data_IF_249702533245
#
_entry.id   IF_249702533245
#
_cell.length_a   1.000
_cell.length_b   1.000
_cell.length_c   1.000
_cell.angle_alpha   90.00
_cell.angle_beta   90.00
_cell.angle_gamma   90.00
#
_symmetry.space_group_name_H-M   'P 1'
#
loop_
_entity.id
_entity.type
_entity.pdbx_description
1 polymer ?
#
# COMPACT_ATOMS: atom_id res chain seq x y z
N UNK A 1 -8.63 4.46 -11.55
CA UNK A 1 -8.16 5.72 -11.36
C UNK A 1 -8.19 6.42 -12.36
N UNK A 2 -7.68 7.13 -13.54
CA UNK A 2 -7.87 7.95 -14.48
C UNK A 2 -9.04 8.59 -14.63
N UNK A 3 -10.22 8.23 -14.29
CA UNK A 3 -11.66 8.18 -14.66
C UNK A 3 -12.22 9.09 -13.19
N UNK A 4 -11.60 8.80 -11.92
CA UNK A 4 -12.38 8.93 -10.75
C UNK A 4 -11.88 10.89 -10.72
N UNK A 5 -12.18 11.39 -9.51
CA UNK A 5 -11.63 13.13 -9.48
C UNK A 5 -12.47 14.13 -8.80
N UNK A 6 -12.17 14.54 -7.77
CA UNK A 6 -12.48 15.77 -7.01
C UNK A 6 -13.90 15.23 -6.16
N UNK A 7 -13.84 13.79 -5.73
CA UNK A 7 -15.27 13.39 -4.53
C UNK A 7 -14.87 13.59 -3.68
N UNK A 8 -14.25 14.17 -2.77
CA UNK A 8 -14.08 15.14 -1.70
C UNK A 8 -15.27 16.09 -1.66
N UNK A 9 -15.88 16.55 -2.13
CA UNK A 9 -17.15 17.15 -2.12
C UNK A 9 -18.64 16.26 -1.70
N UNK A 10 -18.74 15.60 -2.67
CA UNK A 10 -19.97 14.59 -3.14
C UNK A 10 -19.66 13.68 -1.72
N UNK A 11 -18.75 12.90 -1.43
CA UNK A 11 -18.35 12.29 -0.57
C UNK A 11 -17.55 12.69 0.42
N UNK A 12 -17.93 13.22 1.30
CA UNK A 12 -17.16 13.83 2.83
C UNK A 12 -16.81 12.90 3.89
N UNK A 13 -17.95 12.02 3.88
CA UNK A 13 -17.77 11.13 5.10
C UNK A 13 -16.47 9.94 4.45
N UNK A 14 -17.25 9.47 3.04
CA UNK A 14 -16.08 8.12 2.52
C UNK A 14 -14.55 9.07 2.37
N UNK A 15 -14.88 10.06 1.90
CA UNK A 15 -13.14 10.98 2.17
C UNK A 15 -12.60 11.35 3.32
N UNK A 16 -13.31 11.11 4.43
CA UNK A 16 -12.19 11.37 5.48
C UNK A 16 -11.77 10.64 6.46
N UNK A 17 -13.06 9.36 6.25
CA UNK A 17 -12.29 8.03 6.60
C UNK A 17 -11.21 7.33 5.99
N UNK A 18 -11.31 7.07 4.46
CA UNK A 18 -10.21 6.94 3.91
C UNK A 18 -9.06 7.43 3.90
N UNK A 19 -9.19 8.87 4.12
CA UNK A 19 -7.63 9.57 4.99
C UNK A 19 -7.39 9.06 6.02
N UNK A 20 -8.56 8.81 6.70
CA UNK A 20 -7.81 8.17 8.00
C UNK A 20 -6.66 7.08 7.67
N UNK A 21 -7.34 5.84 6.83
CA UNK A 21 -6.73 4.86 6.35
C UNK A 21 -5.32 5.32 4.82
N UNK A 22 -5.63 5.91 4.52
CA UNK A 22 -4.29 6.19 3.77
C UNK A 22 -3.30 6.81 4.55
N UNK A 23 -3.43 8.00 5.67
CA UNK A 23 -2.48 8.20 6.24
C UNK A 23 -1.70 7.04 7.25
N UNK A 24 -2.91 5.99 7.41
CA UNK A 24 -2.89 4.44 8.66
C UNK A 24 -1.42 4.09 7.55
N UNK A 25 -1.25 3.71 6.46
CA UNK A 25 -1.27 3.08 5.80
C UNK A 25 0.83 3.72 5.08
N UNK A 26 0.38 5.08 5.09
CA UNK A 26 1.39 5.93 4.61
C UNK A 26 2.82 6.01 5.97
N UNK A 27 2.27 5.14 6.83
CA UNK A 27 3.49 5.23 8.23
C UNK A 27 3.38 6.89 9.05
N UNK A 28 1.96 7.38 9.48
CA UNK A 28 1.86 8.78 9.53
C UNK A 28 1.83 7.99 11.37
N UNK A 29 2.77 9.28 12.22
CA UNK A 29 2.43 9.05 13.63
C UNK A 29 0.88 9.42 13.74
N UNK A 30 0.01 9.07 14.81
CA UNK A 30 0.01 8.12 15.15
C UNK A 30 -0.52 7.15 14.99
N UNK A 31 -0.31 6.97 13.84
CA UNK A 31 -1.48 5.36 13.54
C UNK A 31 -1.00 4.16 14.01
N UNK A 32 -1.28 2.93 13.66
CA UNK A 32 -0.86 1.53 13.69
C UNK A 32 -0.12 1.42 12.87
N UNK A 33 -0.28 2.04 11.33
CA UNK A 33 1.06 1.53 10.15
C UNK A 33 2.09 1.91 10.70
N UNK A 34 2.27 3.34 11.70
CA UNK A 34 3.62 3.56 11.72
C UNK A 34 4.21 3.27 13.13
N UNK A 35 3.30 2.80 13.57
CA UNK A 35 4.21 1.16 14.84
C UNK A 35 4.35 0.36 14.36
N UNK A 36 3.81 -0.42 13.69
CA UNK A 36 4.52 -1.77 13.08
C UNK A 36 5.86 -1.81 12.53
N UNK A 37 5.61 -1.00 11.42
CA UNK A 37 6.96 -0.09 10.46
C UNK A 37 8.01 -0.25 11.44
N UNK A 38 7.62 0.81 12.37
CA UNK A 38 9.13 1.38 13.15
C UNK A 38 9.65 -0.02 14.09
N UNK A 39 8.46 -0.79 14.51
CA UNK A 39 8.98 -2.50 15.33
C UNK A 39 9.88 -2.96 14.25
N UNK A 40 9.17 -3.41 13.58
CA UNK A 40 10.23 -3.97 12.16
C UNK A 40 11.19 -3.27 11.72
N UNK A 41 11.68 -2.01 11.41
CA UNK A 41 12.96 -1.22 11.31
C UNK A 41 13.87 -1.99 12.75
N UNK A 42 13.06 -1.49 13.44
CA UNK A 42 13.78 -1.78 15.09
C UNK A 42 14.30 -3.65 15.25
N UNK A 43 13.33 -4.43 14.88
CA UNK A 43 14.24 -5.29 15.06
C UNK A 43 14.99 -5.79 13.71
N UNK A 44 15.29 -5.04 12.49
CA UNK A 44 16.60 -5.38 11.72
C UNK A 44 17.46 -4.71 12.27
N UNK A 45 17.38 -3.08 12.91
CA UNK A 45 18.56 -2.38 13.51
C UNK A 45 18.83 -2.65 14.70
N UNK A 46 18.13 -3.33 15.40
CA UNK A 46 18.70 -3.85 17.00
C UNK A 46 18.98 -5.15 17.48
N UNK A 47 18.95 -6.09 16.16
CA UNK A 47 19.20 -7.45 16.20
C UNK A 47 20.15 -8.04 16.78
N UNK A 48 20.38 -9.10 18.01
CA UNK A 48 21.29 -9.22 18.75
C UNK A 48 22.08 -9.88 17.64
N UNK A 49 23.46 -9.69 17.45
CA UNK A 49 24.29 -10.33 16.57
C UNK A 49 24.11 -11.36 16.08
N UNK A 50 23.99 -11.75 15.10
CA UNK A 50 23.25 -12.62 14.36
C UNK A 50 24.72 -14.37 14.65
N UNK A 51 24.49 -15.33 14.76
CA UNK A 51 25.51 -16.31 14.82
C UNK A 51 26.11 -16.44 13.23
N UNK A 52 25.75 -15.63 12.58
CA UNK A 52 26.18 -15.80 11.03
C UNK A 52 26.77 -13.84 10.41
N UNK A 53 28.18 -14.11 10.66
CA UNK A 53 28.68 -12.70 10.26
C UNK A 53 28.16 -12.04 8.61
N UNK A 54 27.84 -13.00 7.90
CA UNK A 54 27.52 -12.80 6.33
C UNK A 54 26.09 -12.83 6.43
N UNK A 55 25.19 -12.83 7.24
CA UNK A 55 23.65 -12.44 7.32
C UNK A 55 23.56 -11.54 8.30
N UNK A 56 24.39 -10.99 8.78
CA UNK A 56 24.28 -9.51 9.70
C UNK A 56 24.82 -8.43 9.01
N UNK A 57 25.58 -9.09 7.79
CA UNK A 57 25.99 -7.96 6.93
C UNK A 57 24.21 -7.30 6.03
N UNK A 58 23.88 -8.48 5.82
CA UNK A 58 22.81 -7.96 4.63
C UNK A 58 21.38 -7.34 5.98
N UNK A 59 21.34 -7.31 6.89
CA UNK A 59 20.23 -6.51 7.90
C UNK A 59 20.50 -5.21 7.41
N UNK A 60 21.24 -4.66 7.18
CA UNK A 60 21.30 -2.98 6.68
C UNK A 60 20.70 -3.20 5.17
N UNK A 61 20.89 -3.88 4.59
CA UNK A 61 20.46 -4.04 3.21
C UNK A 61 18.99 -4.13 3.41
N UNK A 62 18.34 -5.21 4.10
CA UNK A 62 16.77 -5.58 4.14
C UNK A 62 16.10 -4.59 5.45
N UNK A 63 16.74 -3.55 5.71
CA UNK A 63 16.03 -2.24 6.62
C UNK A 63 16.20 -1.61 5.39
N UNK A 64 16.80 -1.66 4.50
CA UNK A 64 16.95 -0.04 3.34
C UNK A 64 16.04 -0.34 2.56
N UNK A 65 16.09 -1.39 2.35
CA UNK A 65 14.38 -2.29 0.82
C UNK A 65 13.36 -2.35 2.31
N UNK A 66 13.06 -2.16 3.15
CA UNK A 66 11.90 -1.96 4.02
C UNK A 66 11.51 -0.36 4.03
N UNK A 67 12.53 0.28 4.15
CA UNK A 67 12.25 1.81 4.44
C UNK A 67 11.89 2.24 3.18
N UNK A 68 12.94 1.38 1.68
CA UNK A 68 12.15 2.10 0.38
C UNK A 68 10.44 1.49 0.24
N UNK A 69 10.30 -0.08 0.48
CA UNK A 69 9.00 0.12 0.66
C UNK A 69 8.01 0.77 1.22
N UNK A 70 8.10 1.27 1.97
CA UNK A 70 7.48 2.14 3.46
C UNK A 70 7.46 3.67 2.31
N UNK A 71 8.58 3.94 2.08
CA UNK A 71 8.83 5.53 1.11
C UNK A 71 7.37 5.02 0.53
N UNK A 72 7.51 4.26 -1.06
CA UNK A 72 6.58 4.08 -2.07
C UNK A 72 5.24 3.92 -1.69
N UNK A 73 5.19 3.05 -0.78
CA UNK A 73 3.89 3.05 0.01
C UNK A 73 3.22 4.09 0.36
N UNK A 74 3.81 5.05 0.98
CA UNK A 74 3.69 6.42 0.69
C UNK A 74 2.89 6.96 -0.06
N UNK A 75 3.52 6.95 -0.63
CA UNK A 75 3.96 8.03 -2.32
C UNK A 75 2.06 7.40 -2.63
N UNK A 76 2.57 5.87 -3.03
CA UNK A 76 1.21 5.43 -4.01
C UNK A 76 0.32 5.81 -3.03
N UNK A 77 0.28 5.65 -1.72
CA UNK A 77 -1.15 6.73 -0.53
C UNK A 77 -1.87 7.81 -1.22
N UNK A 78 -0.66 8.96 -1.39
CA UNK A 78 -0.66 10.17 -1.38
C UNK A 78 -1.44 10.18 -2.45
N UNK A 79 -0.90 9.79 -4.03
CA UNK A 79 -1.14 9.50 -5.16
C UNK A 79 -2.76 9.02 -5.08
N UNK A 80 -2.92 8.08 -4.39
CA UNK A 80 -4.39 6.99 -4.30
C UNK A 80 -5.52 8.78 -3.83
N UNK A 81 -4.89 8.86 -2.50
CA UNK A 81 -6.19 10.23 -2.12
C UNK A 81 -6.15 11.58 -3.08
N UNK A 82 -4.92 11.75 -3.30
CA UNK A 82 -4.77 13.15 -4.39
C UNK A 82 -5.57 13.05 -5.89
N UNK A 83 -5.52 11.42 -6.72
CA UNK A 83 -5.99 11.78 -7.59
C UNK A 83 -7.79 11.40 -8.06
N UNK A 84 -8.35 10.88 -6.62
CA UNK A 84 -9.62 10.19 -6.80
C UNK A 84 -10.79 11.39 -5.75
N UNK A 85 -9.64 11.92 -4.38
CA UNK A 85 -10.75 12.86 -3.70
C UNK A 85 -10.67 14.26 -3.82
N UNK A 86 -9.42 14.68 -4.31
CA UNK A 86 -9.03 16.15 -5.18
C UNK A 86 -9.08 16.45 -5.70
N UNK A 87 -8.80 17.55 -6.95
CA UNK A 87 -9.43 17.58 -8.02
C UNK A 87 -10.72 18.24 -8.48
N UNK A 88 -11.07 18.33 -9.75
CA UNK A 88 -12.28 18.07 -10.46
C UNK A 88 -12.96 16.98 -10.66
N UNK A 89 -14.24 16.61 -11.19
CA UNK A 89 -14.77 15.40 -11.64
C UNK A 89 -14.33 15.38 -12.91
N UNK A 90 -13.67 14.33 -13.45
CA UNK A 90 -13.51 13.90 -14.46
C UNK A 90 -14.66 13.23 -15.75
N UNK A 91 -15.78 12.62 -14.58
CA UNK A 91 -16.31 12.59 -15.03
C UNK A 91 -17.87 13.11 -14.96
N UNK A 92 -18.57 13.44 -15.63
CA UNK A 92 -20.27 14.18 -15.33
C UNK A 92 -21.21 12.96 -14.10
N UNK A 93 -20.58 12.22 -14.34
CA UNK A 93 -21.33 10.67 -13.14
C UNK A 93 -21.10 11.10 -11.54
N UNK A 94 -20.19 11.50 -11.72
CA UNK A 94 -19.41 11.85 -10.11
C UNK A 94 -19.96 13.47 -9.84
N UNK A 95 -20.51 14.36 -10.42
CA UNK A 95 -21.33 15.28 -9.82
C UNK A 95 -22.44 14.93 -9.09
N UNK A 96 -23.04 13.34 -9.27
CA UNK A 96 -24.24 13.08 -8.80
C UNK A 96 -23.77 11.74 -7.76
N UNK A 97 -22.77 11.60 -7.41
CA UNK A 97 -22.69 10.35 -6.65
C UNK A 97 -23.03 10.87 -5.42
N UNK A 98 -23.61 9.33 -4.49
CA UNK A 98 -24.38 9.74 -3.24
C UNK A 98 -22.83 9.08 -2.30
N UNK A 99 -22.76 9.87 -0.96
CA UNK A 99 -21.90 9.40 0.01
C UNK A 99 -22.40 8.18 0.22
N UNK A 100 -21.61 7.49 1.29
CA UNK A 100 -21.38 6.27 1.92
C UNK A 100 -22.61 6.17 3.07
N UNK A 101 -23.45 5.06 2.91
CA UNK A 101 -24.47 4.32 3.67
C UNK A 101 -24.50 4.68 4.88
N UNK A 102 -25.53 4.37 6.08
CA UNK A 102 -25.42 4.45 7.31
C UNK A 102 -24.25 3.01 7.72
N UNK A 103 -24.55 2.13 7.38
CA UNK A 103 -23.89 0.19 8.03
C UNK A 103 -22.71 0.85 7.16
N UNK A 104 -22.08 1.06 5.78
CA UNK A 104 -21.00 1.37 5.18
C UNK A 104 -20.08 2.44 6.19
N UNK A 105 -20.63 3.65 6.39
CA UNK A 105 -20.17 4.54 7.37
C UNK A 105 -19.86 3.76 8.76
N UNK A 106 -20.21 3.05 9.51
CA UNK A 106 -20.09 2.38 10.70
C UNK A 106 -19.35 1.43 10.39
N UNK A 107 -19.51 0.33 9.72
CA UNK A 107 -18.05 -0.45 9.32
C UNK A 107 -16.10 0.41 8.85
N UNK A 108 -16.77 1.62 8.51
CA UNK A 108 -15.40 2.41 8.09
C UNK A 108 -14.91 3.15 9.29
N UNK A 109 -16.13 3.40 9.76
CA UNK A 109 -15.58 4.57 11.10
C UNK A 109 -14.97 3.58 12.36
N UNK A 110 -15.43 2.10 12.20
CA UNK A 110 -14.55 0.83 13.03
C UNK A 110 -13.45 1.03 13.31
N UNK A 111 -13.10 0.75 11.46
CA UNK A 111 -11.32 -0.05 10.97
C UNK A 111 -10.81 1.27 11.17
N UNK A 112 -11.47 2.88 11.12
CA UNK A 112 -10.84 3.88 11.43
C UNK A 112 -10.25 4.27 12.58
N UNK A 113 -11.21 4.27 13.36
CA UNK A 113 -10.74 3.83 14.94
C UNK A 113 -10.36 2.76 15.44
N UNK A 114 -10.23 1.42 15.01
CA UNK A 114 -9.35 0.50 15.27
C UNK A 114 -7.71 0.86 14.83
N UNK A 115 -7.87 1.81 13.28
CA UNK A 115 -6.57 2.31 13.33
C UNK A 115 -5.82 3.38 14.33
N UNK A 116 -6.05 4.11 14.58
CA UNK A 116 -5.92 5.06 15.84
C UNK A 116 -5.84 4.17 16.88
N UNK A 117 -6.55 3.64 17.44
CA UNK A 117 -6.62 3.23 19.07
C UNK A 117 -5.33 2.07 19.02
N UNK A 118 -5.20 1.61 17.77
CA UNK A 118 -3.81 0.65 17.91
C UNK A 118 -2.56 1.28 17.96
N UNK A 119 -2.62 2.51 17.17
CA UNK A 119 -1.30 3.11 16.97
C UNK A 119 -1.19 4.25 18.03
N UNK A 120 -2.39 4.25 19.06
CA UNK A 120 -2.30 4.91 20.41
C UNK A 120 -1.60 4.27 21.23
N UNK A 121 -2.11 3.33 21.24
CA UNK A 121 -1.75 2.29 22.52
C UNK A 121 -1.36 1.28 22.16
N UNK A 122 -0.44 0.79 21.54
CA UNK A 122 0.33 -0.60 21.12
C UNK A 122 1.18 -1.46 21.65
N UNK A 123 0.80 -0.76 23.16
CA UNK A 123 1.59 -1.38 24.51
C UNK A 123 0.74 -2.59 24.72
N UNK A 124 -0.42 -2.37 24.69
CA UNK A 124 -1.48 -3.63 25.17
C UNK A 124 -1.18 -4.46 24.06
N UNK A 125 -1.27 -4.08 22.83
CA UNK A 125 -1.36 -4.86 21.96
C UNK A 125 0.06 -6.32 22.00
N UNK A 126 1.28 -5.38 21.83
CA UNK A 126 2.62 -6.68 22.40
C UNK A 126 2.57 -6.91 23.71
N UNK A 127 1.62 -6.15 25.02
CA UNK A 127 1.59 -7.33 26.21
C UNK A 127 0.64 -8.58 25.61
N UNK A 128 -0.15 -8.69 24.76
CA UNK A 128 -1.55 -9.59 24.37
C UNK A 128 -0.43 -10.77 23.71
N UNK A 129 0.39 -10.60 23.34
CA UNK A 129 1.57 -10.98 21.88
C UNK A 129 2.48 -11.81 22.81
N UNK A 130 2.81 -10.82 23.67
CA UNK A 130 3.99 -11.22 24.54
C UNK A 130 3.98 -12.82 25.24
N UNK A 131 2.64 -13.40 26.04
CA UNK A 131 3.02 -14.81 26.12
C UNK A 131 2.93 -15.91 25.43
N UNK A 132 2.57 -15.92 23.96
CA UNK A 132 2.89 -16.35 22.85
C UNK A 132 4.62 -16.22 22.32
N UNK A 133 5.29 -14.83 22.23
CA UNK A 133 6.58 -15.00 22.32
C UNK A 133 7.27 -15.66 23.24
N UNK A 134 6.84 -15.48 24.61
CA UNK A 134 7.77 -16.20 25.48
C UNK A 134 7.65 -17.40 25.16
N UNK A 135 6.63 -18.51 24.81
CA UNK A 135 6.08 -19.54 24.82
C UNK A 135 7.07 -20.20 23.40
N UNK A 136 7.13 -19.84 22.28
CA UNK A 136 7.98 -19.87 21.24
C UNK A 136 9.20 -19.46 21.52
N UNK A 137 10.13 -18.52 21.87
CA UNK A 137 11.21 -17.80 21.60
C UNK A 137 11.83 -18.06 23.44
N UNK A 138 11.27 -18.33 24.21
CA UNK A 138 11.79 -18.38 26.20
C UNK A 138 12.36 -16.57 25.88
N UNK A 139 11.76 -15.75 25.18
CA UNK A 139 12.29 -14.24 25.10
C UNK A 139 10.67 -13.43 25.33
N UNK A 140 10.69 -12.69 26.17
CA UNK A 140 9.58 -11.23 26.34
C UNK A 140 9.83 -10.35 24.91
N UNK A 141 8.99 -9.54 24.20
CA UNK A 141 8.77 -8.68 23.37
C UNK A 141 8.59 -7.16 24.16
N UNK A 142 9.92 -7.04 24.77
CA UNK A 142 10.32 -6.00 25.37
C UNK A 142 9.43 -4.94 25.69
N UNK A 143 9.00 -4.68 26.80
CA UNK A 143 8.56 -2.73 27.32
C UNK A 143 9.11 -2.97 28.61
N UNK A 144 10.58 -1.91 28.52
CA UNK A 144 11.41 -2.09 29.49
C UNK A 144 10.45 -0.62 30.55
N UNK A 145 9.91 -0.03 29.67
CA UNK A 145 9.05 1.20 30.49
C UNK A 145 8.24 0.60 31.08
N UNK A 146 8.11 1.37 32.52
CA UNK A 146 6.81 0.33 33.29
C UNK A 146 5.15 0.86 32.76
N UNK A 147 5.09 1.80 32.07
CA UNK A 147 3.40 2.00 31.60
C UNK A 147 3.49 1.90 30.18
N UNK A 148 1.44 1.99 29.93
CA UNK A 148 1.03 2.13 28.29
C UNK A 148 1.30 3.51 27.30
N UNK A 149 1.99 4.50 28.02
CA UNK A 149 2.83 5.60 27.26
C UNK A 149 3.76 5.63 26.34
N UNK A 150 4.46 4.69 26.88
CA UNK A 150 6.35 4.73 25.99
C UNK A 150 6.43 3.03 25.78
N UNK A 151 6.57 3.27 24.60
CA UNK A 151 6.92 1.85 23.65
C UNK A 151 8.41 1.70 23.95
N UNK A 152 9.33 0.53 24.58
CA UNK A 152 10.65 0.63 24.70
C UNK A 152 10.71 -0.93 24.61
N UNK A 153 11.27 -1.28 22.76
CA UNK A 153 11.13 -2.55 22.82
C UNK A 153 12.41 -3.45 23.39
N UNK A 154 13.45 -2.80 23.63
CA UNK A 154 14.28 -3.46 23.88
C UNK A 154 15.85 -2.75 25.34
N UNK A 155 15.62 -1.33 24.98
CA UNK A 155 16.62 -0.45 25.90
C UNK A 155 15.75 0.95 25.78
N UNK A 156 15.85 1.49 26.99
CA UNK A 156 14.99 2.67 27.56
C UNK A 156 16.29 3.76 27.10
N UNK A 157 17.31 3.77 26.85
CA UNK A 157 18.31 4.43 26.12
C UNK A 157 18.32 4.41 24.61
N UNK A 158 18.23 3.78 24.15
CA UNK A 158 18.30 3.69 22.37
C UNK A 158 17.16 3.55 21.66
N UNK A 159 16.26 3.45 22.00
CA UNK A 159 15.29 3.88 21.39
C UNK A 159 13.50 3.49 22.05
N UNK A 160 12.90 4.74 22.29
CA UNK A 160 12.02 4.86 23.32
C UNK A 160 10.90 5.52 22.10
N UNK A 161 9.53 5.39 21.99
CA UNK A 161 8.55 6.14 21.25
C UNK A 161 7.75 5.93 22.29
N UNK A 162 6.85 7.47 22.39
CA UNK A 162 5.22 7.79 23.19
C UNK A 162 4.95 8.24 22.01
N UNK A 163 3.86 7.53 21.51
CA UNK A 163 2.66 7.75 20.56
C UNK A 163 1.64 8.80 20.98
N UNK A 164 1.73 9.13 22.67
CA UNK A 164 0.34 9.96 22.85
C UNK A 164 1.73 11.30 22.62
N UNK A 165 2.66 11.44 23.11
CA UNK A 165 3.38 12.85 23.31
C UNK A 165 3.78 13.75 21.79
N UNK A 166 4.39 12.22 20.74
CA UNK A 166 4.44 12.85 19.57
C UNK A 166 3.58 13.40 18.94
N UNK A 167 2.10 12.81 18.95
CA UNK A 167 0.86 13.68 18.54
C UNK A 167 0.73 14.99 19.36
N UNK A 168 1.12 15.02 20.32
CA UNK A 168 0.91 16.30 20.91
C UNK A 168 1.97 17.36 20.56
N UNK A 169 2.84 16.59 20.30
CA UNK A 169 3.86 17.50 19.95
C UNK A 169 3.60 18.43 18.70
N UNK A 170 3.12 17.51 17.77
CA UNK A 170 2.58 17.16 16.14
C UNK A 170 1.40 18.65 16.15
N UNK A 171 0.69 17.93 16.90
CA UNK A 171 -0.88 19.44 16.94
C UNK A 171 -0.54 20.48 17.72
N UNK A 172 0.36 20.25 18.41
CA UNK A 172 0.66 21.78 19.12
C UNK A 172 1.28 22.66 17.90
N UNK A 173 2.59 22.08 16.95
CA UNK A 173 3.25 22.69 16.33
C UNK A 173 2.50 23.30 14.87
N UNK A 174 1.29 22.35 14.98
CA UNK A 174 0.14 22.71 14.14
C UNK A 174 -0.86 24.06 14.28
N UNK A 175 -1.25 23.64 15.76
CA UNK A 175 -1.83 24.85 15.93
C UNK A 175 -1.30 26.30 16.05
N UNK A 176 0.28 26.28 16.82
CA UNK A 176 1.35 27.35 16.73
C UNK A 176 1.11 27.92 15.59
N UNK A 177 1.36 26.98 14.13
CA UNK A 177 1.73 27.84 13.24
C UNK A 177 0.57 28.00 12.50
N UNK A 178 -0.90 27.47 12.57
CA UNK A 178 -2.21 28.35 12.27
C UNK A 178 -2.87 29.66 13.33
N UNK A 179 -2.22 29.27 14.41
CA UNK A 179 -1.91 30.65 15.13
C UNK A 179 -1.36 31.69 14.55
N UNK A 180 0.27 31.37 14.28
CA UNK A 180 0.77 32.30 13.92
C UNK A 180 0.88 33.15 12.08
N UNK A 181 0.22 31.97 11.45
CA UNK A 181 -0.50 32.49 10.46
C UNK A 181 -1.51 33.32 10.39
N UNK A 182 -2.42 32.92 11.39
CA UNK A 182 -3.44 33.92 11.57
C UNK A 182 -3.36 35.30 12.33
N UNK A 183 -2.32 35.44 13.07
CA UNK A 183 -2.07 36.66 13.64
C UNK A 183 -1.03 37.60 12.59
N UNK A 184 -0.18 36.94 11.78
CA UNK A 184 0.32 37.75 10.98
C UNK A 184 -0.18 38.10 9.47
N UNK A 185 -0.85 37.07 8.82
CA UNK A 185 -1.72 37.11 7.82
C UNK A 185 -2.97 37.58 7.91
N UNK A 186 -3.74 38.43 8.24
CA UNK A 186 -4.92 38.76 8.87
C UNK A 186 -6.27 39.11 7.18
N UNK A 187 -5.34 38.60 5.96
CA UNK A 187 -5.32 39.13 4.89
C UNK A 187 -7.06 38.65 4.30
N UNK A 188 -7.70 39.24 3.85
CA UNK A 188 -9.05 38.52 3.38
C UNK A 188 -8.53 37.82 2.04
N UNK A 189 -9.05 36.48 2.88
CA UNK A 189 -9.18 35.06 1.68
C UNK A 189 -9.87 35.61 0.63
N UNK A 190 -9.64 35.90 -0.42
CA UNK A 190 -10.66 35.65 -2.13
C UNK A 190 -10.49 34.16 -2.62
N UNK A 191 -11.73 33.32 -2.73
CA UNK A 191 -11.61 32.41 -3.50
C UNK A 191 -11.80 32.85 -4.58
N UNK A 192 -10.65 31.73 -5.28
CA UNK A 192 -11.12 31.88 -7.08
C UNK A 192 -10.97 31.05 -7.77
N UNK A 193 -10.43 31.02 -8.90
CA UNK A 193 -10.04 29.87 -9.93
C UNK A 193 -8.72 30.13 -9.44
N UNK A 194 -8.49 28.33 -9.85
CA UNK A 194 -6.57 27.83 -9.46
C UNK A 194 -5.74 28.92 -10.68
N UNK A 195 -4.94 29.44 -10.61
CA UNK A 195 -3.77 30.11 -11.28
C UNK A 195 -3.31 29.14 -12.45
N UNK A 196 -3.71 29.48 -13.87
CA UNK A 196 -3.27 28.89 -14.67
C UNK A 196 -2.83 29.43 -15.63
N UNK A 197 -1.51 29.92 -15.54
CA UNK A 197 -0.38 30.99 -16.35
C UNK A 197 -1.20 31.85 -17.53
N UNK A 198 -2.47 32.40 -17.01
CA UNK A 198 -3.40 33.03 -17.58
C UNK A 198 -4.23 32.48 -18.76
N UNK A 199 -4.47 31.43 -18.82
CA UNK A 199 -5.63 30.33 -19.40
C UNK A 199 -6.85 30.98 -18.74
N UNK A 200 -7.88 31.03 -19.74
CA UNK A 200 -9.36 31.58 -19.10
C UNK A 200 -9.99 30.53 -18.41
N UNK A 201 -9.92 29.28 -18.93
CA UNK A 201 -10.40 28.21 -18.78
C UNK A 201 -9.92 26.65 -18.19
N UNK A 202 -10.22 26.29 -17.20
CA UNK A 202 -9.62 24.83 -16.45
C UNK A 202 -10.76 23.78 -16.27
N UNK A 203 -10.21 23.15 -16.97
CA UNK A 203 -11.11 21.98 -16.88
C UNK A 203 -10.76 20.73 -16.33
N UNK A 204 -11.50 19.60 -16.57
CA UNK A 204 -10.97 18.12 -15.64
C UNK A 204 -9.94 17.40 -16.49
N UNK A 205 -9.14 17.85 -17.77
CA UNK A 205 -8.94 17.09 -18.30
C UNK A 205 -7.07 18.29 -18.63
N UNK A 206 -7.16 19.42 -17.48
CA UNK A 206 -5.55 20.06 -17.50
C UNK A 206 -5.20 19.63 -16.27
N UNK A 207 -6.21 19.01 -15.40
CA UNK A 207 -5.13 18.39 -13.99
C UNK A 207 -4.61 17.22 -14.05
N UNK A 208 -3.53 16.90 -13.60
CA UNK A 208 -2.72 16.38 -13.33
C UNK A 208 -3.55 14.79 -13.17
N UNK A 209 -2.70 13.56 -14.22
CA UNK A 209 -3.65 12.16 -14.26
C UNK A 209 -2.70 11.01 -13.04
N UNK A 210 -3.52 10.34 -12.64
CA UNK A 210 -2.64 8.50 -12.45
C UNK A 210 -1.53 8.39 -12.70
N UNK A 211 -1.71 8.33 -13.90
CA UNK A 211 -0.63 7.74 -15.02
C UNK A 211 0.65 8.89 -15.15
N UNK A 212 0.12 10.71 -15.09
CA UNK A 212 1.65 11.70 -14.79
C UNK A 212 2.01 11.86 -14.01
N UNK A 213 1.28 11.98 -13.05
CA UNK A 213 1.61 12.21 -10.96
C UNK A 213 2.99 10.98 -10.98
N UNK A 214 2.22 9.43 -11.22
CA UNK A 214 3.48 8.30 -11.59
C UNK A 214 4.37 8.39 -12.52
N UNK A 215 4.88 9.39 -13.47
CA UNK A 215 5.39 9.07 -15.10
C UNK A 215 6.64 8.91 -14.35
N UNK A 216 7.38 9.94 -13.06
CA UNK A 216 8.64 9.44 -12.79
C UNK A 216 9.46 8.15 -12.19
N UNK A 217 8.06 7.38 -11.30
CA UNK A 217 8.71 6.56 -10.80
C UNK A 217 8.90 5.15 -11.34
N UNK A 218 7.75 5.28 -12.45
CA UNK A 218 7.47 4.69 -13.84
C UNK A 218 8.94 4.16 -14.77
N UNK A 219 9.80 5.62 -15.01
CA UNK A 219 10.43 5.93 -15.50
C UNK A 219 12.04 5.21 -14.78
N UNK A 220 11.75 5.03 -13.90
CA UNK A 220 13.29 4.77 -12.77
C UNK A 220 12.82 3.00 -13.38
N UNK A 221 11.28 2.36 -12.37
CA UNK A 221 11.24 0.95 -12.75
C UNK A 221 11.27 0.37 -13.94
N UNK A 222 11.59 1.48 -15.45
CA UNK A 222 11.09 0.88 -16.74
C UNK A 222 12.17 -0.47 -17.29
N UNK A 223 13.24 -0.62 -16.52
CA UNK A 223 14.30 -1.91 -16.58
C UNK A 223 13.55 -3.24 -16.11
N UNK A 224 12.59 -3.30 -14.99
CA UNK A 224 11.89 -4.25 -14.24
C UNK A 224 10.99 -4.22 -14.75
N UNK A 225 9.46 -3.33 -15.20
CA UNK A 225 8.47 -3.36 -16.12
C UNK A 225 8.28 -2.89 -17.21
N UNK A 226 7.46 -3.65 -18.13
CA UNK A 226 7.30 -3.44 -19.59
C UNK A 226 6.19 -2.26 -19.54
N UNK A 227 7.01 -1.08 -19.99
CA UNK A 227 6.16 -0.03 -19.79
C UNK A 227 5.49 0.59 -21.23
N UNK A 228 4.57 0.76 -21.88
CA UNK A 228 4.24 1.32 -23.32
C UNK A 228 3.78 2.54 -23.16
N UNK A 229 4.07 3.48 -23.80
CA UNK A 229 3.65 4.84 -23.31
C UNK A 229 3.33 5.42 -25.14
N UNK A 230 2.14 5.59 -25.66
CA UNK A 230 2.18 6.61 -26.24
C UNK A 230 1.49 8.05 -25.87
N UNK A 231 2.28 9.09 -25.90
CA UNK A 231 2.07 10.51 -25.90
C UNK A 231 1.83 11.08 -26.91
N UNK A 232 0.61 12.05 -27.03
CA UNK A 232 0.06 12.85 -27.76
C UNK A 232 0.88 14.20 -28.68
N UNK A 233 1.16 14.38 -29.58
CA UNK A 233 2.15 15.68 -30.13
C UNK A 233 0.87 16.57 -29.77
N UNK A 234 1.76 17.97 -29.93
CA UNK A 234 0.93 19.05 -29.75
C UNK A 234 -0.16 19.58 -31.14
N UNK A 235 0.47 18.50 -32.38
CA UNK A 235 -0.34 18.67 -33.36
C UNK A 235 -1.41 17.86 -33.71
N UNK A 236 -1.44 16.61 -32.85
CA UNK A 236 -2.37 15.84 -32.82
C UNK A 236 -4.04 16.39 -32.97
N UNK A 237 -4.79 16.37 -34.03
CA UNK A 237 -5.90 16.56 -34.17
C UNK A 237 -7.04 15.71 -32.72
N UNK A 238 -6.54 14.65 -32.80
CA UNK A 238 -7.50 13.72 -31.29
C UNK A 238 -6.67 13.09 -30.47
N UNK A 239 -5.98 13.81 -29.54
CA UNK A 239 -5.01 13.18 -28.81
C UNK A 239 -4.95 12.37 -28.14
N UNK A 240 -4.59 10.82 -28.23
CA UNK A 240 -4.80 9.86 -27.91
C UNK A 240 -4.12 9.59 -26.78
N UNK A 241 -4.18 9.43 -25.64
CA UNK A 241 -3.04 9.06 -24.29
C UNK A 241 -2.79 7.23 -23.62
N UNK A 242 -2.31 6.67 -24.17
CA UNK A 242 -2.28 5.23 -23.23
C UNK A 242 -0.68 5.12 -23.34
N UNK A 243 -1.45 4.44 -21.75
CA UNK A 243 -0.67 4.03 -20.54
C UNK A 243 -0.36 2.76 -20.38
N UNK A 244 0.30 1.90 -20.76
CA UNK A 244 0.23 0.06 -20.13
C UNK A 244 1.45 -0.23 -19.33
N UNK A 245 1.45 -0.74 -18.51
CA UNK A 245 2.20 -1.39 -17.38
C UNK A 245 2.02 -2.42 -17.06
N UNK A 246 2.78 -3.66 -17.79
CA UNK A 246 3.18 -4.97 -17.62
C UNK A 246 4.04 -5.44 -16.61
N UNK A 247 3.70 -6.68 -15.96
CA UNK A 247 5.47 -7.24 -15.48
C UNK A 247 6.07 -7.71 -16.59
N UNK A 248 6.93 -7.90 -16.53
CA UNK A 248 7.96 -8.14 -17.44
C UNK A 248 8.52 -10.09 -16.99
N UNK A 249 8.25 -10.13 -15.39
CA UNK A 249 8.01 -11.65 -15.28
C UNK A 249 6.91 -12.34 -14.95
N UNK A 250 5.62 -11.83 -15.64
CA UNK A 250 4.72 -12.62 -16.48
C UNK A 250 5.04 -13.39 -17.37
N UNK A 251 5.46 -12.38 -18.66
CA UNK A 251 6.08 -13.11 -19.39
C UNK A 251 7.23 -13.84 -19.97
N UNK A 252 8.27 -13.90 -18.54
CA UNK A 252 9.62 -14.67 -18.39
C UNK A 252 9.11 -15.48 -17.65
N UNK A 253 8.21 -16.17 -16.50
CA UNK A 253 7.66 -16.87 -15.83
C UNK A 253 6.75 -17.81 -15.62
N UNK A 254 5.25 -16.76 -15.62
CA UNK A 254 4.30 -17.42 -15.80
C UNK A 254 3.83 -18.18 -17.13
N UNK A 255 4.08 -17.30 -18.08
CA UNK A 255 3.31 -17.35 -19.15
C UNK A 255 3.97 -19.13 -19.76
N UNK A 256 5.37 -19.17 -19.53
CA UNK A 256 5.69 -20.06 -20.41
C UNK A 256 5.81 -21.50 -19.33
N UNK A 257 5.44 -21.04 -18.13
CA UNK A 257 4.59 -22.22 -16.97
C UNK A 257 3.25 -22.61 -17.42
N UNK A 258 2.35 -21.54 -17.70
CA UNK A 258 0.82 -21.93 -18.16
C UNK A 258 0.93 -22.86 -19.58
N UNK A 259 1.94 -22.50 -20.95
CA UNK A 259 2.10 -23.39 -21.93
C UNK A 259 2.79 -24.51 -21.61
N UNK A 260 3.08 -24.85 -20.38
CA UNK A 260 4.04 -26.07 -19.63
C UNK A 260 2.52 -26.80 -19.59
N UNK A 261 2.43 -26.35 -18.49
CA UNK A 261 0.68 -27.22 -18.18
C UNK A 261 -0.13 -27.16 -19.11
N UNK A 262 -0.43 -26.20 -20.09
CA UNK A 262 -1.53 -26.14 -21.66
C UNK A 262 -0.60 -28.12 -22.01
N UNK A 263 0.34 -27.58 -22.43
CA UNK A 263 1.04 -29.09 -23.16
C UNK A 263 1.04 -30.28 -22.50
N UNK A 264 1.60 -30.28 -20.93
CA UNK A 264 0.83 -31.45 -19.95
C UNK A 264 -0.34 -31.90 -20.14
N UNK A 265 -1.56 -31.14 -20.05
CA UNK A 265 -2.64 -31.44 -20.00
C UNK A 265 -3.42 -31.34 -21.51
N UNK A 266 -3.11 -31.16 -22.57
CA UNK A 266 -2.76 -31.53 -23.68
C UNK A 266 -2.44 -33.46 -23.94
N UNK A 267 -1.62 -33.42 -23.38
CA UNK A 267 -0.46 -34.89 -23.86
C UNK A 267 -2.30 -35.68 -22.54
N UNK A 268 -2.69 -35.55 -21.91
CA UNK A 268 -3.34 -36.25 -20.57
C UNK A 268 -4.59 -36.48 -21.43
N UNK A 269 -5.09 -35.35 -22.44
CA UNK A 269 -6.39 -35.22 -23.09
C UNK A 269 -5.90 -36.65 -24.11
N UNK A 270 -4.38 -37.24 -24.57
CA UNK A 270 -3.90 -37.99 -25.34
C UNK A 270 -4.78 -39.51 -25.13
N UNK A 271 -4.67 -39.52 -23.51
CA UNK A 271 -5.08 -40.83 -22.76
C UNK A 271 -6.82 -41.64 -23.06
N UNK A 272 -7.20 -40.45 -23.67
CA UNK A 272 -8.92 -40.12 -23.36
C UNK A 272 -9.55 -40.45 -24.86
N UNK A 273 -8.98 -41.44 -26.11
CA UNK A 273 -9.06 -41.43 -27.11
C UNK A 273 -10.56 -41.94 -27.64
N UNK A 274 -11.84 -42.12 -26.61
CA UNK A 274 -12.74 -42.81 -26.56
C UNK A 274 -12.99 -44.30 -26.92
N UNK A 275 -11.81 -44.67 -27.73
CA UNK A 275 -11.80 -46.16 -27.97
C UNK A 275 -11.67 -47.02 -26.51
N UNK A 276 -12.53 -48.15 -26.44
CA UNK A 276 -12.66 -48.80 -24.88
C UNK A 276 -11.33 -49.79 -24.82
N UNK A 277 -11.03 -50.31 -26.43
CA UNK A 277 -10.01 -51.59 -26.16
C UNK A 277 -8.50 -50.16 -25.96
N UNK A 278 -7.95 -49.13 -25.63
CA UNK A 278 -7.59 -48.62 -25.37
C UNK A 278 -7.10 -48.42 -23.41
N UNK A 279 -8.72 -48.44 -22.68
CA UNK A 279 -9.30 -48.31 -21.75
C UNK A 279 -8.59 -49.65 -20.76
N UNK A 280 -9.06 -50.90 -21.61
CA UNK A 280 -8.77 -52.13 -21.01
C UNK A 280 -7.33 -52.42 -20.65
N UNK A 281 -6.58 -51.87 -21.78
CA UNK A 281 -5.00 -52.12 -21.97
C UNK A 281 -3.97 -51.04 -20.87
N UNK A 282 -4.92 -49.70 -20.55
CA UNK A 282 -4.49 -49.05 -19.85
C UNK A 282 -4.95 -49.58 -18.16
N UNK A 283 -5.78 -50.28 -17.81
CA UNK A 283 -6.12 -51.04 -17.16
C UNK A 283 -5.48 -52.50 -16.58
N UNK A 284 -5.57 -53.34 -17.62
CA UNK A 284 -4.34 -54.66 -17.61
C UNK A 284 -2.59 -54.06 -17.35
N UNK A 285 -2.08 -52.99 -17.61
CA UNK A 285 -0.95 -52.27 -17.52
C UNK A 285 -0.58 -51.66 -16.12
N UNK A 286 -1.55 -51.27 -15.64
CA UNK A 286 -1.79 -50.67 -14.15
C UNK A 286 -1.89 -51.98 -13.21
N UNK A 287 -2.77 -53.02 -13.36
CA UNK A 287 -2.52 -54.32 -12.92
C UNK A 287 -1.35 -54.98 -12.63
N UNK A 288 -0.70 -55.16 -14.25
CA UNK A 288 0.60 -56.12 -13.59
C UNK A 288 1.41 -55.10 -13.21
N UNK A 289 2.06 -53.39 -13.14
CA UNK A 289 2.52 -52.55 -12.94
C UNK A 289 2.09 -52.78 -10.80
N UNK A 290 1.08 -52.57 -10.38
CA UNK A 290 0.73 -52.81 -9.18
C UNK A 290 0.88 -54.50 -8.45
N UNK A 291 1.26 -55.18 -9.05
CA UNK A 291 1.44 -56.28 -8.63
C UNK A 291 3.11 -56.55 -8.87
N UNK A 292 3.85 -55.64 -9.34
CA UNK A 292 5.16 -55.93 -9.49
C UNK A 292 5.67 -54.88 -8.22
N UNK A 293 4.94 -54.18 -7.68
CA UNK A 293 5.00 -53.01 -6.39
C UNK A 293 4.54 -53.56 -5.38
N UNK A 294 4.11 -54.80 -5.48
CA UNK A 294 3.22 -55.47 -3.96
C UNK A 294 4.07 -56.73 -4.11
#
# INVERSE_FOLDING_TARGET
MGRMGGLIKQMPWLAALMLVGVLAISGLPPLNGFVSEWLLLQAFLLSPGLPNSYIDMLVPVAAAVIALAAALAAYVMVKFFGVIFLGQPREAKLEHAHDAGLWERAGMVWLALACVVLGLAPVFVVQQIDPVSQMLLGSHLGNAAAGWMMLTPMDTERASYSPVYFLLAVLAVMLVTAWLVHHYYHGRLRRGPAWDCGFPAQNARMQDTAEGFGQPIRRIFDPFFKIESVLPTAFDAQPKYHALSEDRLWYLLYLPMKRLVEKLSGWASVLQHGHIHLYLTYTFVTLIVLLIFV
#
